data_IF_439509420456
#
_entry.id   IF_439509420456
#
_cell.length_a   1.000
_cell.length_b   1.000
_cell.length_c   1.000
_cell.angle_alpha   90.00
_cell.angle_beta   90.00
_cell.angle_gamma   90.00
#
_symmetry.space_group_name_H-M   'P 1'
#
loop_
_entity.id
_entity.type
_entity.pdbx_description
1 polymer ?
#
# COMPACT_ATOMS: atom_id res chain seq x y z
N UNK A 1 -12.31 17.42 7.88
CA UNK A 1 -11.79 16.16 9.62
C UNK A 1 -11.58 14.91 9.13
N UNK A 2 -10.21 14.86 10.04
CA UNK A 2 -9.87 13.18 9.77
C UNK A 2 -10.82 12.47 11.05
N UNK A 3 -11.76 11.21 10.61
CA UNK A 3 -12.58 10.68 11.15
C UNK A 3 -11.90 10.00 12.73
N UNK A 4 -12.47 10.12 13.45
CA UNK A 4 -11.85 9.15 15.19
C UNK A 4 -11.49 7.86 14.38
N UNK A 5 -11.58 6.92 13.81
CA UNK A 5 -11.43 5.61 13.76
C UNK A 5 -9.47 6.23 12.49
N UNK A 6 -9.26 7.14 11.75
CA UNK A 6 -8.01 7.68 11.01
C UNK A 6 -7.50 8.05 11.99
N UNK A 7 -7.57 9.04 12.58
CA UNK A 7 -6.40 9.13 14.10
C UNK A 7 -6.40 8.40 14.81
N UNK A 8 -7.06 7.32 15.34
CA UNK A 8 -6.62 6.04 16.37
C UNK A 8 -5.30 5.60 15.22
N UNK A 9 -5.64 5.09 14.12
CA UNK A 9 -4.78 4.69 13.02
C UNK A 9 -3.45 5.70 13.49
N UNK A 10 -3.54 6.48 12.84
CA UNK A 10 -2.59 7.25 12.73
C UNK A 10 -1.46 7.16 14.33
N UNK A 11 -2.50 7.31 15.59
CA UNK A 11 -1.48 7.03 16.91
C UNK A 11 -0.93 5.78 17.08
N UNK A 12 -1.72 4.75 16.77
CA UNK A 12 -1.08 3.59 16.99
C UNK A 12 -0.01 3.38 16.09
N UNK A 13 0.01 3.76 14.79
CA UNK A 13 1.21 3.49 13.53
C UNK A 13 2.47 4.27 14.18
N UNK A 14 1.96 5.47 14.53
CA UNK A 14 3.03 6.54 15.20
C UNK A 14 4.17 6.25 16.21
N UNK A 15 3.15 5.31 17.08
CA UNK A 15 4.36 4.27 18.49
C UNK A 15 5.37 3.35 17.41
N UNK A 16 4.37 2.79 16.48
CA UNK A 16 5.15 1.60 16.01
C UNK A 16 6.53 2.15 14.97
N UNK A 17 6.31 3.27 14.50
CA UNK A 17 7.52 3.53 13.67
C UNK A 17 8.59 3.08 13.87
N UNK A 18 9.23 3.49 14.94
CA UNK A 18 10.50 2.71 15.31
C UNK A 18 10.83 0.65 15.40
N UNK A 19 9.74 0.49 15.76
CA UNK A 19 9.82 -1.06 15.53
C UNK A 19 9.49 -1.76 14.48
N UNK A 20 8.66 -1.25 13.99
CA UNK A 20 7.94 -1.64 12.83
C UNK A 20 8.50 -2.71 11.76
N UNK A 21 9.69 -2.20 11.76
CA UNK A 21 11.13 -3.25 11.02
C UNK A 21 11.15 -4.39 11.72
N UNK A 22 11.60 -4.54 13.04
CA UNK A 22 11.64 -5.66 14.06
C UNK A 22 10.61 -6.53 13.98
N UNK A 23 9.45 -5.48 14.97
CA UNK A 23 8.36 -6.03 14.88
C UNK A 23 7.36 -7.40 13.17
N UNK A 24 7.30 -6.92 12.41
CA UNK A 24 7.29 -7.20 11.13
C UNK A 24 8.11 -7.72 10.08
N UNK A 25 9.55 -8.06 10.55
CA UNK A 25 10.57 -8.34 9.67
C UNK A 25 10.11 -9.50 8.77
N UNK A 26 9.94 -10.84 9.34
CA UNK A 26 9.27 -11.78 7.77
C UNK A 26 8.51 -11.50 7.48
N UNK A 27 7.18 -10.76 7.72
CA UNK A 27 5.90 -10.11 7.03
C UNK A 27 6.55 -9.29 5.64
N UNK A 28 7.73 -8.72 6.00
CA UNK A 28 7.87 -6.94 4.97
C UNK A 28 8.54 -7.94 3.78
N UNK A 29 9.79 -9.34 4.45
CA UNK A 29 10.44 -9.47 3.61
C UNK A 29 9.78 -11.06 2.08
N UNK A 30 8.62 -11.27 2.80
CA UNK A 30 7.87 -11.85 1.83
C UNK A 30 7.02 -10.88 1.10
N UNK A 31 6.10 -9.54 1.68
CA UNK A 31 5.78 -8.44 1.12
C UNK A 31 6.98 -7.43 -0.23
N UNK A 32 7.82 -7.63 0.40
CA UNK A 32 9.00 -7.40 -0.75
C UNK A 32 9.21 -7.99 -1.60
N UNK A 33 9.78 -9.85 -1.80
CA UNK A 33 9.24 -10.70 -2.24
C UNK A 33 7.96 -10.61 -3.37
N UNK A 34 6.63 -10.57 -2.75
CA UNK A 34 5.20 -10.53 -3.55
C UNK A 34 5.61 -8.98 -4.63
N UNK A 35 5.89 -8.07 -4.39
CA UNK A 35 6.01 -6.92 -4.91
C UNK A 35 6.70 -6.94 -6.12
N UNK A 36 8.02 -7.29 -5.73
CA UNK A 36 9.09 -7.64 -7.03
C UNK A 36 8.58 -8.46 -7.71
N UNK A 37 8.09 -9.78 -7.83
CA UNK A 37 7.72 -10.89 -8.37
C UNK A 37 6.45 -10.82 -9.06
N UNK A 38 5.50 -10.35 -8.72
CA UNK A 38 4.15 -9.96 -9.11
C UNK A 38 4.11 -8.67 -9.83
N UNK A 39 5.10 -7.99 -9.87
CA UNK A 39 5.18 -6.16 -11.03
C UNK A 39 5.28 -6.80 -12.12
N UNK A 40 5.61 -7.85 -13.00
CA UNK A 40 5.44 -7.93 -14.67
C UNK A 40 3.94 -8.24 -14.55
N UNK A 41 3.14 -9.34 -13.90
CA UNK A 41 1.85 -10.22 -13.76
C UNK A 41 1.24 -8.39 -13.37
N UNK A 42 1.34 -7.54 -12.37
CA UNK A 42 0.63 -6.78 -12.43
C UNK A 42 0.75 -5.46 -13.17
N UNK A 43 1.76 -5.03 -14.22
CA UNK A 43 1.63 -4.12 -15.33
C UNK A 43 3.46 -4.77 -15.76
N UNK A 44 2.87 -4.77 -17.30
CA UNK A 44 3.77 -4.84 -18.44
C UNK A 44 5.04 -3.41 -18.24
N UNK A 45 4.19 -2.45 -17.88
CA UNK A 45 5.24 -1.39 -18.12
C UNK A 45 5.93 -1.04 -16.97
N UNK A 46 7.24 -1.07 -16.76
CA UNK A 46 8.20 -0.90 -15.89
C UNK A 46 9.35 -0.41 -16.50
N UNK A 47 10.54 0.23 -15.64
CA UNK A 47 11.79 0.85 -16.39
C UNK A 47 12.26 -0.17 -16.90
N UNK A 48 12.45 -1.72 -16.26
CA UNK A 48 13.26 -2.56 -17.28
C UNK A 48 12.59 -3.22 -17.82
N UNK A 49 11.44 -3.36 -18.28
CA UNK A 49 10.81 -3.87 -19.49
C UNK A 49 10.77 -3.00 -20.75
N UNK A 50 10.38 -3.87 -21.53
CA UNK A 50 10.55 -3.70 -23.28
C UNK A 50 9.52 -2.10 -23.47
N UNK A 51 8.00 -2.79 -23.30
CA UNK A 51 6.74 -1.97 -22.42
C UNK A 51 7.37 -0.46 -21.81
N UNK A 52 8.49 -0.31 -21.04
CA UNK A 52 8.43 0.60 -20.25
C UNK A 52 9.76 1.95 -20.43
N UNK A 53 10.45 0.72 -21.40
CA UNK A 53 11.86 1.45 -21.98
C UNK A 53 11.44 2.86 -22.62
N UNK A 54 12.24 3.70 -22.34
CA UNK A 54 12.10 5.50 -22.88
C UNK A 54 11.02 5.98 -22.03
N UNK A 55 10.62 5.23 -21.40
CA UNK A 55 9.17 6.04 -20.38
C UNK A 55 9.27 6.52 -19.24
N UNK A 56 9.20 7.70 -18.65
CA UNK A 56 9.09 8.30 -17.10
C UNK A 56 7.97 7.58 -16.36
N UNK A 57 8.44 7.15 -15.41
CA UNK A 57 7.30 6.19 -14.47
C UNK A 57 7.62 6.79 -13.56
N UNK A 58 6.43 6.72 -12.82
CA UNK A 58 5.76 7.72 -11.61
C UNK A 58 4.88 6.93 -11.15
N UNK A 59 5.57 6.77 -9.79
CA UNK A 59 4.39 5.85 -8.49
C UNK A 59 3.96 6.51 -7.20
N UNK A 60 3.34 6.18 -6.80
CA UNK A 60 2.46 6.57 -6.13
C UNK A 60 2.07 5.17 -5.11
N UNK A 61 2.91 5.31 -3.82
CA UNK A 61 2.35 4.40 -2.80
C UNK A 61 1.44 5.26 -1.51
N UNK A 62 0.16 4.83 -1.07
CA UNK A 62 -0.31 5.20 -0.54
C UNK A 62 -0.70 4.47 0.82
N UNK A 63 -1.24 5.01 2.06
CA UNK A 63 -0.44 4.39 3.26
C UNK A 63 1.09 3.38 3.11
N UNK A 64 2.43 4.01 2.78
CA UNK A 64 3.10 3.78 2.64
C UNK A 64 4.32 3.13 3.41
N UNK A 65 4.40 3.93 5.21
CA UNK A 65 4.28 3.40 5.86
C UNK A 65 5.99 3.43 6.31
N UNK A 66 6.81 3.17 6.96
CA UNK A 66 8.30 2.89 6.54
C UNK A 66 8.87 2.71 4.61
N UNK A 67 8.47 2.78 3.82
CA UNK A 67 8.49 2.88 2.22
C UNK A 67 9.22 1.45 2.22
N UNK A 68 8.57 0.37 2.82
CA UNK A 68 9.50 -0.78 2.02
C UNK A 68 9.42 -1.32 0.82
N UNK A 69 7.67 -1.33 0.28
CA UNK A 69 7.37 -1.71 -0.99
C UNK A 69 7.75 -0.45 -1.93
N UNK A 70 8.06 1.00 -1.40
CA UNK A 70 8.45 2.01 -2.21
C UNK A 70 9.91 1.52 -2.43
N UNK A 71 10.80 1.06 -1.78
CA UNK A 71 11.74 0.88 -1.75
C UNK A 71 12.61 -0.43 -2.47
N UNK A 72 11.94 -1.30 -2.50
CA UNK A 72 11.71 -2.45 -3.47
C UNK A 72 11.43 -2.13 -5.25
N UNK A 73 10.57 -1.59 -5.19
CA UNK A 73 9.88 -1.10 -6.29
C UNK A 73 10.59 0.05 -7.21
N UNK A 74 11.70 0.73 -6.20
CA UNK A 74 12.17 1.80 -6.95
C UNK A 74 13.38 1.52 -7.80
N UNK A 75 13.71 0.58 -8.14
CA UNK A 75 14.64 0.34 -8.92
C UNK A 75 13.92 0.29 -10.34
N UNK A 76 12.57 -0.50 -10.91
CA UNK A 76 11.59 -0.27 -11.73
C UNK A 76 10.55 0.70 -12.30
N UNK A 77 10.91 2.06 -11.46
CA UNK A 77 10.50 3.17 -12.02
C UNK A 77 11.75 4.62 -11.76
N UNK A 78 11.11 5.88 -12.42
CA UNK A 78 11.75 7.06 -12.67
C UNK A 78 11.62 7.66 -11.42
N UNK A 79 10.17 7.61 -11.04
CA UNK A 79 9.74 8.25 -9.53
C UNK A 79 8.97 8.34 -8.23
N UNK A 80 8.90 8.13 -7.38
CA UNK A 80 7.81 7.78 -6.37
C UNK A 80 7.35 8.52 -5.59
N UNK A 81 6.24 8.54 -4.79
CA UNK A 81 5.71 9.33 -3.63
C UNK A 81 5.32 8.59 -2.48
N UNK A 82 5.75 8.72 -1.58
CA UNK A 82 5.02 7.43 -0.79
C UNK A 82 4.22 8.86 0.50
N UNK A 83 2.78 8.43 0.78
CA UNK A 83 1.89 8.90 1.46
C UNK A 83 1.56 8.07 2.37
N UNK A 84 1.56 8.35 3.57
CA UNK A 84 1.33 8.26 5.36
C UNK A 84 0.62 9.57 6.09
N UNK A 85 -0.58 9.33 6.86
CA UNK A 85 -0.96 9.91 7.78
C UNK A 85 -0.15 10.07 9.07
N UNK A 86 1.13 9.21 9.51
CA UNK A 86 1.91 8.86 10.54
C UNK A 86 2.95 9.81 10.07
N UNK A 87 3.55 10.75 11.17
CA UNK A 87 5.08 11.75 11.03
C UNK A 87 5.88 11.22 11.30
N UNK A 88 5.99 9.66 12.22
CA UNK A 88 6.80 9.11 12.74
C UNK A 88 7.09 7.58 11.66
N UNK A 89 6.20 7.13 10.72
CA UNK A 89 6.24 6.63 9.16
C UNK A 89 6.94 7.10 8.28
N UNK A 90 6.72 8.50 8.47
CA UNK A 90 6.88 9.22 6.79
C UNK A 90 8.69 9.65 7.66
N UNK A 91 9.24 9.89 8.45
CA UNK A 91 10.20 10.28 8.87
C UNK A 91 11.31 8.85 8.61
N UNK A 92 10.95 7.64 9.29
CA UNK A 92 11.54 6.63 8.60
C UNK A 92 11.28 5.93 7.52
N UNK A 93 10.39 6.45 6.36
CA UNK A 93 10.49 6.15 5.40
C UNK A 93 11.46 7.48 4.59
N UNK A 94 11.69 8.43 4.87
CA UNK A 94 12.42 9.10 4.71
C UNK A 94 13.79 8.63 4.63
N UNK A 95 14.43 8.32 5.99
CA UNK A 95 15.61 7.77 6.45
C UNK A 95 15.63 6.79 5.97
N UNK A 96 14.67 5.58 5.56
CA UNK A 96 15.26 4.23 4.59
C UNK A 96 15.35 5.24 3.05
N UNK A 97 14.79 5.47 2.94
CA UNK A 97 15.48 6.09 1.32
C UNK A 97 16.75 6.97 1.54
N UNK A 98 17.13 7.38 2.64
CA UNK A 98 18.50 8.30 2.52
C UNK A 98 19.25 6.77 2.33
N UNK A 99 19.18 5.75 3.60
CA UNK A 99 20.12 5.05 3.52
C UNK A 99 20.29 3.89 2.33
N UNK A 100 18.90 3.77 1.68
CA UNK A 100 18.97 3.06 0.21
C UNK A 100 19.87 4.26 -1.17
N UNK A 101 20.10 5.08 -0.51
CA UNK A 101 20.86 6.13 -1.55
C UNK A 101 20.05 6.36 -2.62
N UNK A 102 18.81 6.68 -2.77
CA UNK A 102 17.74 6.47 -3.39
C UNK A 102 16.61 7.89 -3.24
N UNK A 103 17.18 9.36 -2.82
CA UNK A 103 16.81 10.40 -2.14
C UNK A 103 16.37 10.92 -3.21
N UNK A 104 17.08 11.01 -4.78
CA UNK A 104 16.06 12.00 -5.50
C UNK A 104 15.83 10.91 -6.27
N UNK A 105 14.94 9.93 -6.45
CA UNK A 105 14.19 8.93 -6.51
C UNK A 105 12.77 9.24 -6.02
N UNK A 106 12.91 9.01 -5.08
CA UNK A 106 11.63 8.47 -3.81
C UNK A 106 11.48 9.71 -2.53
N UNK A 107 10.12 9.86 -1.95
CA UNK A 107 9.87 11.09 -1.45
C UNK A 107 8.92 10.62 -0.96
N UNK A 108 8.71 10.57 0.66
CA UNK A 108 7.76 10.25 1.58
C UNK A 108 7.43 11.84 2.04
N UNK A 109 5.83 11.70 1.86
CA UNK A 109 4.81 12.81 2.28
C UNK A 109 4.04 12.68 3.42
N UNK A 110 3.59 13.45 4.80
CA UNK A 110 2.37 13.22 5.14
C UNK A 110 1.36 13.75 4.67
N UNK A 111 0.54 12.55 4.39
CA UNK A 111 -0.88 13.30 3.57
C UNK A 111 -2.02 12.09 3.98
N UNK A 112 -3.27 12.66 3.54
CA UNK A 112 -4.55 12.13 4.20
C UNK A 112 -5.14 12.41 3.00
N UNK A 113 -5.42 11.40 1.71
CA UNK A 113 -6.37 11.66 0.96
C UNK A 113 -8.00 11.36 0.98
N UNK A 114 -8.26 11.16 2.43
CA UNK A 114 -9.49 10.44 2.64
C UNK A 114 -10.14 11.63 3.13
N UNK A 115 -9.82 12.92 3.95
CA UNK A 115 -10.40 13.74 4.37
C UNK A 115 -11.62 14.54 2.83
N UNK A 116 -12.71 15.47 4.00
CA UNK A 116 -13.53 15.22 2.84
C UNK A 116 -13.15 16.58 1.73
N UNK A 117 -12.16 17.18 1.95
CA UNK A 117 -11.91 18.14 1.26
C UNK A 117 -9.99 17.85 0.36
N UNK A 118 -9.78 17.45 -0.52
CA UNK A 118 -8.33 17.22 -0.99
C UNK A 118 -7.15 18.08 -0.14
N UNK A 119 -6.43 18.45 0.81
CA UNK A 119 -5.63 19.45 1.28
C UNK A 119 -5.08 20.44 -0.61
N UNK A 120 -5.46 21.73 -0.21
CA UNK A 120 -4.86 22.36 -1.53
C UNK A 120 -3.20 21.82 -1.67
N UNK A 121 -2.58 21.93 -0.60
CA UNK A 121 -0.96 21.52 -0.91
C UNK A 121 -1.21 19.66 -1.54
N UNK A 122 -1.92 19.11 -2.08
CA UNK A 122 -1.98 17.97 -2.66
C UNK A 122 -2.70 18.03 -4.39
N UNK A 123 -2.92 19.08 -4.56
CA UNK A 123 -3.84 19.55 -6.08
C UNK A 123 -2.55 19.86 -7.06
N UNK A 124 -1.20 19.96 -6.57
CA UNK A 124 -0.31 20.17 -7.39
C UNK A 124 -0.23 18.75 -8.77
N UNK A 125 -0.03 19.12 -9.76
CA UNK A 125 0.15 18.11 -10.83
C UNK A 125 0.91 17.33 -10.45
N UNK A 126 2.26 17.36 -9.32
CA UNK A 126 3.04 16.11 -9.09
C UNK A 126 2.24 15.10 -8.03
N UNK A 127 1.13 15.12 -7.79
CA UNK A 127 0.46 14.21 -7.21
C UNK A 127 -0.99 13.69 -7.98
N UNK A 128 -0.46 13.69 -9.29
CA UNK A 128 -1.43 13.15 -10.20
C UNK A 128 -0.87 12.12 -11.47
N UNK A 129 -1.29 11.97 -12.32
CA UNK A 129 -0.69 10.99 -13.62
C UNK A 129 0.38 10.11 -12.93
N UNK A 130 0.15 9.16 -11.95
CA UNK A 130 0.83 7.83 -11.87
C UNK A 130 0.74 6.71 -12.56
N UNK A 131 2.00 6.30 -13.17
CA UNK A 131 1.77 4.72 -13.94
C UNK A 131 1.61 4.00 -13.39
N UNK A 132 1.90 3.89 -11.68
CA UNK A 132 1.80 2.72 -10.74
C UNK A 132 1.19 3.31 -9.47
N UNK A 133 0.55 3.12 -9.10
CA UNK A 133 -0.58 3.29 -7.95
C UNK A 133 -0.28 2.23 -7.04
N UNK A 134 0.11 1.76 -5.71
CA UNK A 134 0.26 0.89 -4.70
C UNK A 134 -0.19 1.10 -3.50
N UNK A 135 -1.15 0.10 -2.80
CA UNK A 135 -1.15 -0.09 -1.46
C UNK A 135 -1.12 -1.31 -1.13
N UNK A 136 -0.06 -1.44 0.03
CA UNK A 136 0.35 -2.70 0.74
C UNK A 136 0.02 -3.22 2.00
N UNK A 137 -0.64 -3.84 2.77
CA UNK A 137 -1.50 -4.16 4.03
C UNK A 137 -2.05 -2.81 4.49
N UNK A 138 -2.62 -2.37 3.58
CA UNK A 138 -3.32 -1.13 4.39
C UNK A 138 -4.42 -1.05 4.18
N UNK A 139 -5.41 -1.25 3.01
CA UNK A 139 -6.85 -1.40 2.88
C UNK A 139 -7.75 -1.84 4.36
N UNK A 140 -7.04 -2.66 5.16
CA UNK A 140 -8.12 -3.42 5.88
C UNK A 140 -8.22 -2.91 7.36
N UNK A 141 -7.17 -1.16 6.81
CA UNK A 141 -7.20 -0.11 7.92
C UNK A 141 -8.04 1.27 7.67
N UNK A 142 -8.66 1.04 6.47
CA UNK A 142 -9.10 2.25 5.89
C UNK A 142 -10.62 1.97 6.41
N UNK A 143 -11.63 2.84 7.29
CA UNK A 143 -12.38 3.38 7.45
C UNK A 143 -13.87 2.96 6.29
N UNK A 144 -13.57 3.59 5.33
CA UNK A 144 -13.84 3.13 3.62
C UNK A 144 -13.05 2.97 3.36
N UNK A 145 -12.16 1.94 2.55
CA UNK A 145 -11.54 1.79 1.44
C UNK A 145 -12.13 1.27 0.07
N UNK A 146 -13.70 1.70 0.04
CA UNK A 146 -14.01 2.52 -1.84
C UNK A 146 -13.62 3.70 -1.89
N UNK A 147 -13.83 4.71 -0.93
CA UNK A 147 -13.54 5.88 -0.89
C UNK A 147 -11.67 6.39 -1.72
N UNK A 148 -10.91 5.51 -0.52
CA UNK A 148 -9.59 5.06 -0.80
C UNK A 148 -9.33 4.88 -2.41
N UNK A 149 -9.58 3.68 -2.61
CA UNK A 149 -9.67 3.32 -4.07
C UNK A 149 -9.89 4.16 -5.35
N UNK A 150 -11.42 4.86 -4.81
CA UNK A 150 -11.64 5.88 -6.03
C UNK A 150 -10.99 7.28 -5.57
N UNK A 151 -10.30 7.97 -4.60
CA UNK A 151 -9.65 8.90 -4.52
C UNK A 151 -8.05 8.55 -5.35
N UNK A 152 -7.66 7.41 -5.44
CA UNK A 152 -6.11 6.93 -5.83
C UNK A 152 -6.27 6.50 -7.61
N UNK A 153 -7.55 6.22 -7.27
CA UNK A 153 -8.20 6.09 -9.51
C UNK A 153 -7.82 7.50 -10.05
N UNK A 154 -8.65 8.48 -9.31
CA UNK A 154 -8.34 9.69 -9.71
C UNK A 154 -7.18 10.70 -9.87
N UNK A 155 -5.85 9.72 -9.20
CA UNK A 155 -4.79 10.13 -9.55
C UNK A 155 -3.76 9.51 -10.41
N UNK A 156 -4.42 8.27 -10.66
CA UNK A 156 -3.97 7.49 -12.06
C UNK A 156 -4.17 8.54 -12.94
N UNK A 157 -2.82 8.11 -14.37
CA UNK A 157 -2.66 8.39 -15.47
C UNK A 157 -4.00 7.64 -16.30
N UNK A 158 -4.39 8.06 -17.48
CA UNK A 158 -5.15 7.26 -18.24
C UNK A 158 -4.10 5.96 -18.56
N UNK A 159 -4.43 4.66 -18.51
CA UNK A 159 -3.49 3.25 -18.63
C UNK A 159 -2.87 3.40 -17.98
N UNK A 160 -2.55 4.13 -16.59
CA UNK A 160 -2.07 3.72 -15.24
C UNK A 160 -2.44 2.52 -14.39
N UNK A 161 -1.80 1.49 -13.78
CA UNK A 161 -2.04 0.51 -13.12
C UNK A 161 -2.40 0.61 -11.12
N UNK A 162 -3.85 0.35 -11.17
CA UNK A 162 -3.60 -0.42 -9.45
C UNK A 162 -3.01 -1.24 -8.75
N UNK A 163 -2.44 -1.64 -7.97
CA UNK A 163 -1.86 -2.63 -6.98
C UNK A 163 -2.02 -2.31 -6.03
N UNK A 164 -3.41 -3.55 -5.44
CA UNK A 164 -3.33 -3.90 -4.09
C UNK A 164 -2.63 -5.47 -3.51
N UNK A 165 -2.26 -5.25 -2.34
CA UNK A 165 -1.57 -6.22 -2.02
C UNK A 165 -2.81 -6.67 -0.20
N UNK A 166 -3.36 -7.03 -0.13
CA UNK A 166 -4.20 -6.92 1.05
C UNK A 166 -4.23 -8.34 1.55
N UNK A 167 -4.79 -8.55 2.68
CA UNK A 167 -5.82 -10.04 3.16
C UNK A 167 -6.98 -10.45 2.81
N UNK A 168 -6.81 -11.93 2.25
CA UNK A 168 -7.79 -12.83 1.98
C UNK A 168 -8.95 -12.72 3.20
N UNK A 169 -9.99 -12.60 3.52
CA UNK A 169 -11.41 -12.90 3.71
C UNK A 169 -10.86 -14.53 4.54
N UNK A 170 -10.54 -14.22 5.56
CA UNK A 170 -10.85 -15.90 6.80
C UNK A 170 -11.56 -15.91 7.10
N UNK A 171 -12.27 -16.97 7.48
CA UNK A 171 -13.64 -17.09 8.92
C UNK A 171 -13.09 -17.13 10.28
N UNK A 172 -13.90 -16.13 10.99
CA UNK A 172 -13.48 -15.79 12.36
C UNK A 172 -13.29 -16.96 13.08
N UNK A 173 -12.30 -17.73 13.08
CA UNK A 173 -12.30 -19.03 13.97
C UNK A 173 -10.49 -18.46 14.57
N UNK A 174 -10.28 -17.52 13.88
CA UNK A 174 -9.00 -16.96 14.29
C UNK A 174 -8.64 -16.27 15.59
N UNK A 175 -8.29 -17.49 16.49
CA UNK A 175 -7.81 -16.98 18.21
C UNK A 175 -6.67 -16.36 18.44
N UNK A 176 -5.87 -15.99 16.74
CA UNK A 176 -4.71 -14.98 17.00
C UNK A 176 -4.61 -13.69 17.26
N UNK A 177 -6.01 -12.78 16.64
CA UNK A 177 -6.12 -11.94 16.51
C UNK A 177 -5.82 -10.78 17.70
N UNK A 178 -6.51 -11.36 18.48
CA UNK A 178 -6.02 -10.55 19.78
C UNK A 178 -5.09 -10.71 20.31
N UNK A 179 -3.91 -11.39 20.09
CA UNK A 179 -2.60 -11.20 20.67
C UNK A 179 -1.42 -10.28 20.11
N UNK A 180 -2.27 -9.44 18.99
CA UNK A 180 -1.57 -8.30 17.96
C UNK A 180 -1.49 -7.11 18.78
N UNK A 181 -2.26 -6.91 19.99
CA UNK A 181 -2.39 -6.14 20.73
C UNK A 181 -3.23 -4.63 20.19
N UNK A 182 -2.33 -3.13 20.34
CA UNK A 182 -3.03 -2.11 19.99
C UNK A 182 -3.51 -2.38 18.53
N UNK A 183 -3.05 -3.01 17.43
CA UNK A 183 -3.51 -2.88 16.00
C UNK A 183 -4.33 -3.50 15.73
N UNK A 184 -4.85 -4.53 16.25
CA UNK A 184 -6.51 -5.27 16.34
C UNK A 184 -7.43 -4.38 15.99
N UNK A 185 -7.42 -3.31 16.98
CA UNK A 185 -8.04 -1.89 17.31
C UNK A 185 -7.80 -1.21 15.94
N UNK A 186 -7.12 -1.04 15.03
CA UNK A 186 -6.74 -0.63 13.73
C UNK A 186 -7.82 -0.95 12.35
N UNK A 187 -8.60 -2.10 12.41
CA UNK A 187 -8.62 -3.12 11.31
C UNK A 187 -9.67 -2.93 11.41
N UNK A 188 -10.48 -2.54 9.92
CA UNK A 188 -11.87 -2.15 9.93
C UNK A 188 -12.71 -3.37 9.24
N UNK A 189 -11.70 -3.92 8.72
CA UNK A 189 -12.23 -4.80 7.63
C UNK A 189 -11.00 -6.12 7.67
N UNK A 190 -11.49 -7.67 8.19
CA UNK A 190 -10.46 -8.72 7.71
C UNK A 190 -10.34 -9.12 6.89
N UNK A 191 -10.09 -8.25 5.58
CA UNK A 191 -9.78 -8.83 4.39
C UNK A 191 -10.99 -8.99 3.19
N UNK A 192 -10.02 -9.03 1.74
CA UNK A 192 -11.38 -8.27 0.92
C UNK A 192 -11.03 -9.61 -0.05
N UNK A 193 -12.53 -10.39 -0.30
CA UNK A 193 -12.80 -10.77 -1.61
C UNK A 193 -12.79 -10.20 -3.34
N UNK A 194 -12.46 -11.11 -4.01
CA UNK A 194 -12.41 -11.09 -5.34
C UNK A 194 -13.29 -10.18 -5.68
N UNK A 195 -14.37 -10.65 -5.41
CA UNK A 195 -15.99 -9.66 -5.90
C UNK A 195 -15.83 -8.50 -5.75
N UNK A 196 -15.85 -8.22 -4.13
CA UNK A 196 -15.34 -6.65 -3.64
C UNK A 196 -14.45 -6.23 -4.06
N UNK A 197 -13.09 -6.24 -4.09
CA UNK A 197 -12.03 -5.54 -4.84
C UNK A 197 -12.43 -5.83 -6.26
N UNK A 198 -13.18 -6.47 -6.95
CA UNK A 198 -13.40 -5.84 -8.70
C UNK A 198 -14.36 -4.86 -8.58
N UNK A 199 -15.79 -4.57 -7.57
CA UNK A 199 -16.68 -3.72 -7.39
C UNK A 199 -15.45 -2.46 -6.89
N UNK A 200 -14.78 -2.45 -6.37
CA UNK A 200 -13.98 -1.21 -6.04
C UNK A 200 -12.90 -0.73 -6.63
N UNK A 201 -12.08 -1.62 -7.29
CA UNK A 201 -12.03 -1.11 -8.95
C UNK A 201 -12.76 -0.30 -10.01
N UNK A 202 -14.62 -0.91 -10.10
CA UNK A 202 -15.52 -0.52 -11.07
C UNK A 202 -15.35 0.91 -10.65
N UNK A 203 -15.54 0.95 -9.21
CA UNK A 203 -15.89 2.33 -8.54
C UNK A 203 -14.77 3.74 -8.96
N UNK A 204 -13.19 3.47 -8.97
CA UNK A 204 -12.40 3.92 -8.80
C UNK A 204 -12.24 4.09 -10.38
N UNK A 205 -12.79 3.36 -11.42
CA UNK A 205 -12.61 3.94 -12.74
C UNK A 205 -11.39 2.84 -13.46
N UNK A 206 -11.13 2.06 -12.54
CA UNK A 206 -9.90 1.54 -12.82
C UNK A 206 -9.89 -0.02 -13.02
N UNK A 207 -10.72 -0.73 -13.64
CA UNK A 207 -11.38 -1.97 -13.62
C UNK A 207 -10.67 -2.74 -14.72
N UNK A 208 -9.94 -1.71 -15.82
CA UNK A 208 -9.81 -2.32 -17.48
C UNK A 208 -8.80 -3.67 -16.96
N UNK A 209 -9.38 -5.08 -17.52
CA UNK A 209 -8.23 -6.09 -17.09
C UNK A 209 -8.08 -6.44 -15.23
N UNK A 210 -8.79 -5.88 -14.78
CA UNK A 210 -8.90 -6.66 -13.68
C UNK A 210 -8.45 -8.04 -13.02
N UNK A 211 -7.63 -8.63 -12.44
CA UNK A 211 -7.21 -9.37 -11.94
C UNK A 211 -7.17 -9.82 -10.53
N UNK A 212 -7.22 -10.99 -10.13
CA UNK A 212 -7.19 -10.76 -8.11
C UNK A 212 -6.22 -12.51 -8.40
N UNK A 213 -5.05 -12.64 -7.55
CA UNK A 213 -4.40 -13.96 -7.47
C UNK A 213 -4.57 -14.13 -5.79
N UNK A 214 -4.59 -15.04 -5.35
CA UNK A 214 -4.62 -15.46 -4.33
C UNK A 214 -2.91 -15.97 -4.03
N UNK A 215 -2.17 -15.17 -3.31
CA UNK A 215 -0.52 -16.43 -3.04
C UNK A 215 -0.04 -16.89 -1.99
N UNK A 216 0.28 -18.15 -2.60
CA UNK A 216 0.61 -19.34 -2.27
C UNK A 216 1.17 -19.15 -0.89
N UNK A 217 2.28 -18.10 -0.57
CA UNK A 217 3.44 -18.42 0.65
C UNK A 217 2.64 -17.59 1.62
N UNK A 218 2.20 -17.61 2.63
CA UNK A 218 1.41 -16.98 3.73
C UNK A 218 2.69 -15.98 4.34
N UNK A 219 1.85 -14.98 5.15
CA UNK A 219 2.19 -13.74 5.08
C UNK A 219 2.20 -14.16 6.82
N UNK A 220 3.92 -13.84 7.43
CA UNK A 220 3.87 -14.65 8.53
C UNK A 220 4.29 -13.22 9.65
N UNK A 221 3.29 -13.43 10.81
CA UNK A 221 4.04 -12.35 11.97
C UNK A 221 4.41 -13.83 12.82
N UNK A 222 5.32 -12.88 13.70
CA UNK A 222 5.94 -13.09 15.13
C UNK A 222 5.34 -12.01 16.07
N UNK A 223 4.66 -12.40 17.35
CA UNK A 223 4.50 -11.60 18.34
C UNK A 223 4.58 -12.26 19.50
N UNK A 224 5.38 -12.01 20.35
CA UNK A 224 5.37 -12.02 22.03
C UNK A 224 5.77 -13.94 22.19
N UNK A 225 6.06 -14.37 21.09
CA UNK A 225 6.80 -16.03 20.98
C UNK A 225 5.89 -16.42 20.13
N UNK A 226 4.39 -16.23 19.65
CA UNK A 226 3.65 -17.13 18.94
C UNK A 226 3.18 -16.47 17.47
N UNK A 227 3.99 -17.46 16.65
CA UNK A 227 3.29 -16.64 15.11
C UNK A 227 2.55 -17.79 14.48
N UNK A 228 1.75 -16.42 13.63
CA UNK A 228 0.79 -15.97 12.95
C UNK A 228 0.76 -16.63 11.58
N UNK A 229 0.18 -17.28 10.82
CA UNK A 229 0.23 -16.66 9.40
C UNK A 229 -0.74 -16.06 8.96
N UNK A 230 -0.95 -15.42 7.36
CA UNK A 230 -1.88 -14.81 6.79
C UNK A 230 -2.13 -15.22 5.51
N UNK A 231 -3.52 -15.25 4.62
CA UNK A 231 -3.42 -15.83 3.49
C UNK A 231 -3.39 -14.03 2.62
N UNK A 232 -2.47 -14.01 2.04
CA UNK A 232 -2.79 -12.38 0.99
C UNK A 232 -2.83 -12.25 -0.09
N UNK A 233 -3.62 -11.26 -0.66
CA UNK A 233 -3.71 -11.61 -2.40
C UNK A 233 -2.98 -10.04 -3.09
N UNK A 234 -2.87 -10.60 -3.91
CA UNK A 234 -2.58 -9.24 -5.39
C UNK A 234 -3.88 -9.01 -6.60
N UNK A 235 -4.11 -8.04 -6.50
CA UNK A 235 -5.48 -7.37 -7.03
C UNK A 235 -4.47 -6.25 -7.83
N UNK A 236 -4.77 -6.32 -9.02
CA UNK A 236 -4.37 -5.29 -10.35
C UNK A 236 -5.77 -4.62 -10.91
N UNK A 237 -5.76 -3.43 -11.42
CA UNK A 237 -6.94 -2.99 -12.55
C UNK A 237 -6.20 -1.83 -12.96
N UNK A 238 -6.76 -1.52 -14.37
CA UNK A 238 -6.23 -0.19 -15.15
C UNK A 238 -7.15 0.75 -15.43
N UNK A 239 -6.60 1.45 -15.28
CA UNK A 239 -7.54 2.83 -15.43
C UNK A 239 -7.73 3.25 -17.08
#
# INVERSE_FOLDING_TARGET
MTSNFAEKNRQVFEKQSRTYKTDFRKGIETLVKVAQTQRTWVSEVWADTEAGKGKTLKMLEYACGPGHISIALAPFVNRGVGMDISDGMIDEFNKNVREAGISDKMTGIKANLLVNSSPAELSGSEYFDFDIVVVSMALHHFEHPEKALKCLGERLKKGGVMMIVDLVPEHLHDHGLHQMGEVVQTISKHGFSAEEMQKMYVNAGADNGFKYQVIEEPLEFTKDGNTFHKTIFVARGQK
#
